data_IF_801375965751
#
_entry.id   IF_801375965751
#
_cell.length_a   1.000
_cell.length_b   1.000
_cell.length_c   1.000
_cell.angle_alpha   90.00
_cell.angle_beta   90.00
_cell.angle_gamma   90.00
#
_symmetry.space_group_name_H-M   'P 1'
#
loop_
_entity.id
_entity.type
_entity.pdbx_description
1 polymer ?
#
# COMPACT_ATOMS: atom_id res chain seq x y z
N UNK A 1 -22.46 3.02 15.51
CA UNK A 1 -22.29 1.83 14.87
C UNK A 1 -21.52 2.58 13.72
N UNK A 2 -20.13 2.03 13.77
CA UNK A 2 -19.08 2.88 12.80
C UNK A 2 -19.42 2.13 11.35
N UNK A 3 -19.88 2.76 10.71
CA UNK A 3 -19.92 1.97 8.99
C UNK A 3 -18.36 1.89 8.46
N UNK A 4 -17.77 0.63 8.90
CA UNK A 4 -16.33 0.77 8.37
C UNK A 4 -16.37 0.48 6.54
N UNK A 5 -17.24 0.10 6.12
CA UNK A 5 -17.54 0.14 4.34
C UNK A 5 -17.78 1.80 3.96
N UNK A 6 -17.88 2.71 4.20
CA UNK A 6 -18.31 3.87 3.93
C UNK A 6 -16.67 4.64 3.97
N UNK A 7 -16.05 4.39 5.72
CA UNK A 7 -15.27 4.72 5.96
C UNK A 7 -13.74 4.18 4.80
N UNK A 8 -13.31 2.77 4.32
CA UNK A 8 -12.64 2.52 3.55
C UNK A 8 -12.84 3.04 2.82
N UNK A 9 -14.35 3.23 1.81
CA UNK A 9 -14.34 3.54 0.48
C UNK A 9 -13.58 5.19 0.67
N UNK A 10 -14.08 5.92 1.19
CA UNK A 10 -13.67 7.30 1.21
C UNK A 10 -12.08 7.84 1.61
N UNK A 11 -11.58 6.58 2.09
CA UNK A 11 -10.08 6.56 2.22
C UNK A 11 -9.56 5.81 0.88
N UNK A 12 -10.14 5.06 0.26
CA UNK A 12 -9.48 4.39 -0.93
C UNK A 12 -10.30 5.83 -2.59
N UNK A 13 -10.89 6.81 -1.93
CA UNK A 13 -11.61 7.59 -3.07
C UNK A 13 -10.39 8.74 -2.80
N UNK A 14 -9.85 8.95 -1.88
CA UNK A 14 -8.97 9.81 -1.05
C UNK A 14 -7.39 9.56 -1.59
N UNK A 15 -6.81 8.54 -1.61
CA UNK A 15 -5.48 8.33 -2.04
C UNK A 15 -5.92 8.15 -3.41
N UNK A 16 -6.71 7.19 -3.85
CA UNK A 16 -6.47 7.53 -5.43
C UNK A 16 -6.39 8.93 -6.11
N UNK A 17 -7.02 9.61 -5.67
CA UNK A 17 -6.83 11.24 -5.77
C UNK A 17 -5.70 11.93 -5.25
N UNK A 18 -4.92 11.66 -4.62
CA UNK A 18 -3.62 12.11 -3.85
C UNK A 18 -2.58 11.81 -4.92
N UNK A 19 -2.66 9.61 -5.25
CA UNK A 19 -1.47 9.14 -5.36
C UNK A 19 -2.07 8.67 -6.93
N UNK A 20 -2.20 9.39 -8.12
CA UNK A 20 -2.77 8.78 -9.21
C UNK A 20 -2.18 7.67 -9.67
N UNK A 21 -0.68 7.96 -9.76
CA UNK A 21 0.56 7.47 -9.87
C UNK A 21 0.95 5.89 -9.78
N UNK A 22 0.80 6.55 -8.09
CA UNK A 22 1.38 5.03 -6.79
C UNK A 22 0.61 4.12 -6.27
N UNK A 23 -0.82 4.82 -6.53
CA UNK A 23 -1.82 3.83 -6.22
C UNK A 23 -2.84 3.18 -7.25
N UNK A 24 -2.87 1.94 -6.92
CA UNK A 24 -3.88 0.87 -7.89
C UNK A 24 -4.48 -0.19 -6.96
N UNK A 25 -6.13 0.58 -7.67
CA UNK A 25 -7.22 -0.32 -6.97
C UNK A 25 -6.92 -2.33 -7.44
N UNK A 26 -6.93 -3.34 -6.69
CA UNK A 26 -6.63 -4.73 -7.23
C UNK A 26 -8.36 -5.21 -7.10
N UNK A 27 -8.90 -5.10 -6.43
CA UNK A 27 -10.08 -5.37 -6.18
C UNK A 27 -11.09 -4.47 -4.90
N UNK A 28 -12.23 -4.89 -5.19
CA UNK A 28 -13.56 -4.11 -4.26
C UNK A 28 -13.58 -4.77 -2.91
N UNK A 29 -13.63 -6.34 -3.48
CA UNK A 29 -14.28 -7.56 -2.54
C UNK A 29 -13.87 -8.80 -2.05
N UNK A 30 -13.32 -8.82 -1.53
CA UNK A 30 -12.52 -7.98 -0.07
C UNK A 30 -11.61 -6.85 -0.74
N UNK A 31 -11.70 -5.68 -0.33
CA UNK A 31 -10.98 -4.40 -0.67
C UNK A 31 -9.45 -4.56 -0.51
N UNK A 32 -8.72 -4.53 -1.99
CA UNK A 32 -7.22 -4.97 -1.63
C UNK A 32 -6.92 -3.64 -2.71
N UNK A 33 -5.72 -3.47 -2.72
CA UNK A 33 -5.12 -2.52 -3.23
C UNK A 33 -3.17 -2.56 -3.36
N UNK A 34 -2.45 -1.95 -4.10
CA UNK A 34 -1.26 -1.45 -4.07
C UNK A 34 -0.80 -0.53 -3.83
N UNK A 35 0.28 -0.13 -3.38
CA UNK A 35 0.83 1.78 -3.29
C UNK A 35 2.42 1.23 -3.34
N UNK A 36 3.07 1.82 -4.32
CA UNK A 36 4.30 1.80 -4.99
C UNK A 36 4.60 2.91 -4.52
N UNK A 37 6.18 2.93 -3.80
CA UNK A 37 6.78 3.64 -2.80
C UNK A 37 7.88 3.58 -3.49
N UNK A 38 8.34 4.56 -3.96
CA UNK A 38 9.86 5.01 -4.45
C UNK A 38 10.48 5.75 -3.70
N UNK A 39 12.03 5.19 -3.23
CA UNK A 39 12.91 6.15 -2.74
C UNK A 39 13.66 7.81 -3.71
N UNK A 40 13.81 8.94 -2.68
CA UNK A 40 14.45 9.27 -3.74
C UNK A 40 15.29 8.77 -4.25
N UNK A 41 16.28 9.85 -5.33
CA UNK A 41 17.34 9.42 -5.99
C UNK A 41 18.79 9.36 -5.12
N UNK A 42 19.07 8.23 -5.19
CA UNK A 42 20.56 8.45 -4.20
C UNK A 42 22.01 8.96 -5.10
N UNK A 43 22.71 8.87 -4.65
CA UNK A 43 24.46 9.82 -4.54
C UNK A 43 24.38 9.31 -6.72
N UNK A 44 23.81 8.08 -6.93
CA UNK A 44 24.46 7.67 -8.01
C UNK A 44 23.28 7.79 -8.97
N UNK A 45 22.27 7.96 -8.51
CA UNK A 45 20.61 8.62 -9.21
C UNK A 45 20.04 7.06 -8.91
N UNK A 46 20.33 6.35 -8.64
CA UNK A 46 19.60 4.79 -7.71
C UNK A 46 19.02 5.08 -6.97
N UNK A 47 18.03 4.48 -7.09
CA UNK A 47 16.25 4.60 -6.54
C UNK A 47 16.19 2.97 -5.89
N UNK A 48 15.41 2.81 -4.97
CA UNK A 48 15.00 1.87 -4.29
C UNK A 48 13.38 1.84 -4.61
N UNK A 49 12.78 0.63 -5.00
CA UNK A 49 11.44 0.68 -5.19
C UNK A 49 10.69 0.18 -4.17
N UNK A 50 9.54 -0.12 -3.59
CA UNK A 50 8.68 -1.73 -2.74
C UNK A 50 7.24 -1.28 -3.37
N UNK A 51 6.68 -2.08 -3.85
CA UNK A 51 5.04 -2.23 -4.53
C UNK A 51 4.70 -3.07 -3.02
N UNK A 52 3.92 -2.56 -2.03
CA UNK A 52 3.33 -3.06 -1.32
C UNK A 52 1.50 -3.27 -1.31
N UNK A 53 1.20 -4.31 -1.24
CA UNK A 53 -0.26 -4.48 -0.97
C UNK A 53 -0.64 -4.82 -0.06
N UNK A 54 -1.82 -3.74 0.17
CA UNK A 54 -3.29 -3.87 1.38
C UNK A 54 -3.72 -4.22 1.01
N UNK A 55 -4.75 -5.06 1.91
CA UNK A 55 -6.09 -5.75 1.81
C UNK A 55 -6.83 -5.69 3.46
N UNK A 56 -8.28 -4.61 3.11
CA UNK A 56 -8.50 -4.24 4.69
C UNK A 56 -9.19 -5.56 4.83
N UNK A 57 -9.19 -5.75 6.31
CA UNK A 57 -9.89 -6.42 6.87
C UNK A 57 -11.13 -6.13 7.08
N UNK A 58 -12.94 -7.00 7.75
CA UNK A 58 -13.55 -6.72 7.76
C UNK A 58 -13.72 -5.47 9.27
N UNK A 59 -12.85 -5.43 9.63
CA UNK A 59 -12.99 -5.22 11.26
C UNK A 59 -11.86 -3.71 11.24
N UNK A 60 -11.42 -3.33 10.30
CA UNK A 60 -10.53 -2.02 9.67
C UNK A 60 -11.40 -1.42 9.57
N UNK A 61 -11.39 0.59 10.42
CA UNK A 61 -10.21 0.73 10.80
C UNK A 61 -9.62 0.13 12.60
N UNK A 62 -10.48 -0.58 12.85
CA UNK A 62 -10.52 -1.15 14.40
C UNK A 62 -9.30 -2.19 14.52
N UNK A 63 -9.64 -3.07 13.53
CA UNK A 63 -8.06 -4.09 13.12
C UNK A 63 -7.58 -3.18 12.14
N UNK A 64 -6.06 -3.81 12.30
CA UNK A 64 -5.14 -3.52 10.71
C UNK A 64 -5.23 -4.07 9.75
N UNK A 65 -4.98 -3.61 8.92
CA UNK A 65 -5.23 -3.90 7.83
C UNK A 65 -4.11 -5.26 7.10
N UNK A 66 -4.09 -6.45 6.75
CA UNK A 66 -2.65 -7.28 6.05
C UNK A 66 -2.30 -6.48 5.36
N UNK A 67 -1.09 -6.53 5.07
CA UNK A 67 -0.18 -5.84 3.93
C UNK A 67 1.12 -7.23 3.43
N UNK A 68 1.59 -6.86 2.34
CA UNK A 68 2.48 -7.82 2.16
C UNK A 68 3.15 -7.06 1.10
N UNK A 69 4.65 -7.93 1.05
CA UNK A 69 5.56 -6.84 -0.36
C UNK A 69 5.45 -7.92 -1.67
N UNK A 70 4.44 -6.79 -2.46
CA UNK A 70 4.28 -7.61 -3.66
C UNK A 70 5.28 -7.27 -4.91
N UNK A 71 6.24 -6.55 -5.10
CA UNK A 71 7.21 -6.16 -5.75
C UNK A 71 8.21 -5.85 -5.11
N UNK A 72 9.93 -5.88 -5.28
CA UNK A 72 10.19 -4.94 -5.01
C UNK A 72 11.52 -4.65 -5.40
N UNK A 73 12.19 -3.51 -6.05
CA UNK A 73 13.31 -3.65 -6.70
C UNK A 73 14.52 -2.53 -6.11
N UNK A 74 15.49 -3.44 -5.92
CA UNK A 74 16.85 -2.67 -5.57
C UNK A 74 16.87 -2.73 -4.03
N UNK A 75 15.80 -3.52 -3.57
CA UNK A 75 15.76 -3.97 -2.25
C UNK A 75 16.41 -5.09 -2.24
N UNK A 76 17.09 -4.93 -0.82
CA UNK A 76 18.06 -5.71 -0.74
C UNK A 76 17.09 -6.87 0.52
N UNK A 77 17.16 -8.37 0.55
CA UNK A 77 16.33 -9.04 1.57
C UNK A 77 16.74 -8.65 3.05
N UNK A 78 17.40 -8.06 3.53
CA UNK A 78 17.95 -7.80 4.80
C UNK A 78 17.34 -6.62 5.15
N UNK A 79 16.56 -5.64 4.03
CA UNK A 79 15.75 -4.66 4.34
C UNK A 79 14.07 -4.54 4.41
N UNK A 80 14.38 -6.08 3.10
CA UNK A 80 12.73 -6.22 3.30
C UNK A 80 12.15 -7.07 4.50
N UNK A 81 13.24 -7.48 5.18
CA UNK A 81 13.00 -8.12 6.64
C UNK A 81 12.28 -6.99 7.59
N UNK A 82 12.96 -5.95 7.55
CA UNK A 82 13.11 -4.72 8.50
C UNK A 82 11.27 -4.07 7.90
N UNK A 83 10.75 -4.02 7.07
CA UNK A 83 9.52 -3.90 6.64
C UNK A 83 8.57 -4.55 6.82
N UNK A 84 8.57 -5.89 7.25
CA UNK A 84 7.90 -6.79 7.29
C UNK A 84 7.69 -7.25 9.23
#
# INVERSE_FOLDING_TARGET
MTDYGEERRKELEALEAVYPDCFIVLSENPPNFTVTVTSEAGENDETVQTTLKFTYSEKYPDEAPLYEIFTQLNLEDNSVADIL
#
